data_IF_389432023394
#
_entry.id   IF_389432023394
#
_cell.length_a   1.000
_cell.length_b   1.000
_cell.length_c   1.000
_cell.angle_alpha   90.00
_cell.angle_beta   90.00
_cell.angle_gamma   90.00
#
_symmetry.space_group_name_H-M   'P 1'
#
loop_
_entity.id
_entity.type
_entity.pdbx_description
1 polymer ?
#
# COMPACT_ATOMS: atom_id res chain seq x y z
N UNK A 1 -17.97 32.33 15.72
CA UNK A 1 -16.79 32.25 14.57
C UNK A 1 -17.22 31.86 13.19
N UNK A 2 -17.44 32.99 12.42
CA UNK A 2 -17.85 32.71 10.58
C UNK A 2 -16.22 32.63 10.30
N UNK A 3 -15.92 31.70 9.65
CA UNK A 3 -14.73 31.53 9.04
C UNK A 3 -14.93 32.42 7.79
N UNK A 4 -14.03 32.91 7.08
CA UNK A 4 -14.46 33.57 5.95
C UNK A 4 -14.12 33.03 5.09
N UNK A 5 -14.34 32.53 3.75
CA UNK A 5 -14.28 32.22 2.63
C UNK A 5 -13.14 31.75 2.32
N UNK A 6 -12.41 32.98 2.29
CA UNK A 6 -10.92 33.30 1.94
C UNK A 6 -10.05 32.47 2.68
N UNK A 7 -10.64 32.58 4.08
CA UNK A 7 -9.45 31.45 4.68
C UNK A 7 -9.45 30.01 4.51
N UNK A 8 -10.44 29.40 4.39
CA UNK A 8 -10.88 28.43 3.79
C UNK A 8 -9.95 27.94 2.49
N UNK A 9 -10.08 28.67 1.73
CA UNK A 9 -9.67 28.26 0.59
C UNK A 9 -7.91 28.39 0.62
N UNK A 10 -7.82 29.47 1.25
CA UNK A 10 -6.03 29.50 1.83
C UNK A 10 -5.67 27.89 2.22
N UNK A 11 -6.39 27.74 3.78
CA UNK A 11 -6.18 26.08 3.76
C UNK A 11 -6.63 25.44 2.87
N UNK A 12 -7.36 25.35 2.20
CA UNK A 12 -6.87 24.13 0.96
C UNK A 12 -6.32 24.04 0.21
N UNK A 13 -5.77 25.07 -0.38
CA UNK A 13 -4.48 25.68 -1.18
C UNK A 13 -3.22 25.01 -0.20
N UNK A 14 -2.89 25.11 0.98
CA UNK A 14 -2.28 24.62 1.78
C UNK A 14 -1.88 23.16 2.19
N UNK A 15 -2.99 22.27 2.10
CA UNK A 15 -3.28 21.19 1.93
C UNK A 15 -2.42 20.39 0.72
N UNK A 16 -2.93 20.97 -0.34
CA UNK A 16 -2.37 20.22 -1.65
C UNK A 16 -0.55 20.88 -2.26
N UNK A 17 0.46 21.77 -1.21
CA UNK A 17 1.31 22.14 -1.02
C UNK A 17 2.20 21.19 -0.15
N UNK A 18 1.38 20.38 0.60
CA UNK A 18 2.71 19.41 1.48
C UNK A 18 2.44 18.01 1.12
N UNK A 19 2.47 17.38 0.32
CA UNK A 19 2.89 16.06 -0.46
C UNK A 19 3.83 16.30 -1.41
N UNK A 20 5.17 15.47 -0.90
CA UNK A 20 5.98 15.30 -1.31
C UNK A 20 5.06 13.66 -2.12
N UNK A 21 4.85 14.16 -3.73
CA UNK A 21 4.22 13.04 -4.38
C UNK A 21 5.27 11.87 -5.23
N UNK A 22 6.19 11.82 -4.30
CA UNK A 22 6.67 10.28 -4.92
C UNK A 22 6.22 9.16 -5.35
N UNK A 23 5.22 8.95 -6.51
CA UNK A 23 4.45 8.01 -6.57
C UNK A 23 4.49 7.95 -8.13
N UNK A 24 5.83 8.11 -8.94
CA UNK A 24 4.94 7.56 -10.44
C UNK A 24 5.12 5.88 -10.18
N UNK A 25 4.16 5.28 -10.42
CA UNK A 25 4.14 3.88 -10.18
C UNK A 25 3.93 3.37 -11.83
N UNK A 26 5.18 3.70 -12.66
CA UNK A 26 5.29 2.92 -13.91
C UNK A 26 5.51 1.55 -14.40
N UNK A 27 4.48 1.00 -14.29
CA UNK A 27 4.16 -0.65 -14.17
C UNK A 27 4.20 -0.94 -15.74
N UNK A 28 5.36 -0.84 -16.23
CA UNK A 28 5.56 -1.37 -16.93
C UNK A 28 6.13 -2.91 -17.23
N UNK A 29 4.67 -3.43 -16.91
CA UNK A 29 4.76 -4.84 -17.56
C UNK A 29 5.59 -5.27 -18.47
N UNK A 30 6.29 -6.20 -19.04
CA UNK A 30 7.24 -6.51 -19.47
C UNK A 30 6.42 -7.30 -21.17
N UNK A 31 6.57 -5.76 -21.92
CA UNK A 31 5.48 -5.76 -23.30
C UNK A 31 6.55 -7.11 -23.64
N UNK A 32 6.14 -8.49 -23.71
CA UNK A 32 6.97 -9.25 -24.53
C UNK A 32 6.17 -8.70 -25.79
N UNK A 33 7.27 -8.61 -27.07
CA UNK A 33 6.83 -8.57 -28.43
C UNK A 33 5.77 -9.21 -28.49
N UNK A 34 4.29 -8.68 -28.91
CA UNK A 34 3.16 -9.22 -28.79
C UNK A 34 2.89 -8.67 -30.65
N UNK A 35 2.05 -9.83 -31.25
CA UNK A 35 1.95 -9.67 -32.77
C UNK A 35 0.65 -9.08 -32.35
N UNK A 36 -0.19 -8.44 -31.44
CA UNK A 36 -1.80 -7.68 -31.58
C UNK A 36 -0.55 -6.54 -31.74
N UNK A 37 -0.49 -5.71 -33.11
CA UNK A 37 -1.31 -4.38 -33.51
C UNK A 37 -2.58 -4.11 -32.27
N UNK A 38 -2.64 -2.85 -31.40
CA UNK A 38 -3.65 -2.27 -30.59
C UNK A 38 -4.06 -1.69 -31.87
N UNK A 39 -5.63 -2.12 -32.19
CA UNK A 39 -6.58 -1.56 -32.90
C UNK A 39 -6.99 -0.38 -32.02
N UNK A 40 -6.49 0.84 -32.67
CA UNK A 40 -6.73 2.19 -32.40
C UNK A 40 -8.06 2.20 -32.49
N UNK A 41 -9.04 1.49 -30.48
CA UNK A 41 -10.26 1.56 -31.00
C UNK A 41 -11.16 3.28 -30.63
N UNK A 42 -12.18 3.28 -32.00
CA UNK A 42 -12.69 4.67 -31.96
C UNK A 42 -13.46 5.18 -30.59
N UNK A 43 -12.73 5.22 -29.57
CA UNK A 43 -13.47 5.24 -28.56
C UNK A 43 -13.55 6.96 -28.32
N UNK A 44 -15.33 6.89 -28.68
CA UNK A 44 -16.22 8.37 -28.25
C UNK A 44 -15.55 8.74 -26.89
N UNK A 45 -15.01 9.55 -26.82
CA UNK A 45 -14.95 10.39 -25.56
C UNK A 45 -16.10 10.91 -24.71
N UNK A 46 -16.50 10.54 -23.60
CA UNK A 46 -18.35 10.69 -22.77
C UNK A 46 -17.72 11.91 -22.47
N UNK A 47 -16.91 12.36 -22.17
CA UNK A 47 -16.59 13.59 -21.23
C UNK A 47 -16.06 14.72 -22.15
N UNK A 48 -16.10 15.92 -22.17
CA UNK A 48 -15.62 17.02 -23.07
C UNK A 48 -14.08 17.37 -22.35
N UNK A 49 -13.19 17.14 -23.14
CA UNK A 49 -12.03 17.15 -22.76
C UNK A 49 -11.12 18.41 -23.46
N UNK A 50 -10.93 19.36 -22.14
CA UNK A 50 -9.65 20.51 -23.06
C UNK A 50 -8.22 19.79 -23.60
N UNK A 51 -8.06 18.60 -23.87
CA UNK A 51 -7.60 17.50 -24.04
C UNK A 51 -7.23 17.50 -25.53
N UNK A 52 -8.22 17.58 -26.34
CA UNK A 52 -8.42 17.34 -27.53
C UNK A 52 -7.14 18.18 -28.85
N UNK A 53 -6.86 19.36 -27.97
CA UNK A 53 -6.17 20.08 -28.94
C UNK A 53 -4.65 19.80 -28.76
N UNK A 54 -4.40 18.74 -27.50
CA UNK A 54 -2.72 18.18 -27.54
C UNK A 54 -2.59 16.89 -28.30
N UNK A 55 -3.51 15.97 -28.22
CA UNK A 55 -3.94 15.05 -28.81
C UNK A 55 -4.00 15.18 -30.33
N UNK A 56 -5.10 16.44 -31.05
CA UNK A 56 -4.63 16.71 -32.59
C UNK A 56 -2.90 17.66 -32.79
N UNK A 57 -2.27 17.69 -31.79
CA UNK A 57 -0.76 18.29 -32.27
C UNK A 57 -0.05 17.06 -32.03
N UNK A 58 -0.63 15.94 -32.01
CA UNK A 58 0.45 14.83 -31.97
C UNK A 58 0.89 14.30 -30.52
N UNK A 59 0.41 14.98 -29.97
CA UNK A 59 1.17 14.60 -28.20
C UNK A 59 0.16 13.80 -27.52
N UNK A 60 0.73 12.67 -27.39
CA UNK A 60 0.42 11.88 -26.62
C UNK A 60 -0.36 11.77 -25.12
N UNK A 61 -1.63 11.54 -24.90
CA UNK A 61 -2.33 12.15 -24.01
C UNK A 61 -2.78 11.06 -23.32
N UNK A 62 -2.61 10.58 -21.80
CA UNK A 62 -3.49 9.07 -21.04
C UNK A 62 -4.86 9.06 -21.52
N UNK A 63 -5.83 8.20 -21.51
CA UNK A 63 -6.87 7.84 -21.73
C UNK A 63 -7.99 8.18 -20.86
N UNK A 64 -9.14 8.30 -21.58
CA UNK A 64 -10.32 9.05 -20.76
C UNK A 64 -10.66 8.18 -19.30
N UNK A 65 -10.20 6.54 -20.05
CA UNK A 65 -10.14 5.23 -18.88
C UNK A 65 -9.68 4.39 -18.86
N UNK A 66 -8.82 4.01 -17.42
CA UNK A 66 -7.96 2.77 -17.49
C UNK A 66 -9.05 1.64 -16.61
N UNK A 67 -8.50 0.28 -17.40
CA UNK A 67 -8.61 -0.83 -16.49
C UNK A 67 -7.31 -1.65 -16.36
N UNK A 68 -7.44 -1.96 -15.19
CA UNK A 68 -5.96 -2.40 -14.55
C UNK A 68 -6.33 -3.90 -14.10
N UNK A 69 -5.63 -5.08 -14.27
CA UNK A 69 -5.85 -6.05 -12.81
C UNK A 69 -4.42 -6.19 -12.72
N UNK A 70 -4.27 -6.19 -11.57
CA UNK A 70 -2.64 -6.67 -10.85
C UNK A 70 -3.27 -7.78 -10.61
N UNK A 71 -1.76 -8.60 -10.36
CA UNK A 71 -1.68 -10.01 -9.26
C UNK A 71 -0.10 -9.84 -9.02
N UNK A 72 -0.33 -9.95 -7.50
CA UNK A 72 0.95 -9.85 -6.46
C UNK A 72 1.36 -11.14 -6.07
N UNK A 73 2.57 -12.11 -6.18
CA UNK A 73 2.61 -13.16 -5.26
C UNK A 73 4.21 -12.74 -4.81
N UNK A 74 3.77 -13.07 -3.38
CA UNK A 74 5.52 -12.80 -2.48
C UNK A 74 5.51 -13.53 -1.83
N UNK A 75 7.10 -13.77 -1.35
CA UNK A 75 7.86 -15.22 -0.21
C UNK A 75 8.72 -14.77 0.55
N UNK A 76 8.36 -14.52 1.63
CA UNK A 76 9.26 -14.20 3.00
C UNK A 76 9.93 -15.03 3.34
N UNK A 77 10.63 -15.78 3.50
CA UNK A 77 11.67 -16.62 4.83
C UNK A 77 12.42 -15.84 5.41
N UNK A 78 12.22 -15.84 6.39
CA UNK A 78 12.74 -14.93 7.70
C UNK A 78 13.39 -16.08 8.50
N UNK A 79 14.11 -16.03 9.21
CA UNK A 79 14.73 -16.81 10.66
C UNK A 79 15.26 -15.62 11.71
N UNK A 80 14.57 -15.85 12.65
CA UNK A 80 15.38 -14.77 13.51
C UNK A 80 15.23 -16.02 15.13
N UNK A 81 16.66 -15.28 15.42
CA UNK A 81 16.94 -15.31 16.60
C UNK A 81 16.88 -14.62 18.20
N UNK A 82 17.01 -14.71 19.26
CA UNK A 82 17.05 -13.94 20.16
C UNK A 82 15.87 -12.88 20.44
N UNK A 83 14.29 -12.75 19.67
CA UNK A 83 13.42 -12.15 19.36
C UNK A 83 12.52 -12.01 21.20
N UNK A 84 12.87 -10.23 21.52
CA UNK A 84 12.22 -10.29 22.86
C UNK A 84 11.14 -9.57 22.46
N UNK A 85 9.88 -10.06 23.31
CA UNK A 85 8.87 -9.10 23.63
C UNK A 85 8.72 -8.44 24.87
N UNK A 86 8.79 -7.32 25.28
CA UNK A 86 8.60 -7.19 26.52
C UNK A 86 7.11 -6.57 26.66
N UNK A 87 6.19 -6.47 27.55
CA UNK A 87 4.93 -6.73 28.35
C UNK A 87 4.87 -5.93 29.86
N UNK A 88 4.09 -5.69 30.26
CA UNK A 88 3.32 -5.21 31.62
C UNK A 88 2.14 -5.92 32.22
N UNK A 89 2.12 -6.89 33.49
CA UNK A 89 1.21 -7.21 33.83
C UNK A 89 0.72 -6.55 34.65
N UNK A 90 0.04 -6.23 34.78
CA UNK A 90 -1.04 -5.19 35.96
C UNK A 90 -1.57 -6.07 37.08
N UNK A 91 -0.97 -5.95 38.18
CA UNK A 91 -1.50 -7.01 39.54
C UNK A 91 -2.01 -5.28 40.29
N UNK A 92 -3.52 -5.07 40.41
CA UNK A 92 -4.17 -4.14 41.38
C UNK A 92 -3.70 -2.82 40.88
N UNK A 93 -2.49 -2.62 41.51
CA UNK A 93 -1.86 -1.03 41.66
C UNK A 93 -0.78 -1.06 40.63
N UNK A 94 0.26 -1.83 40.92
CA UNK A 94 1.70 -2.34 40.34
C UNK A 94 1.89 -3.23 39.05
N UNK A 95 2.48 -2.64 38.32
CA UNK A 95 2.91 -3.57 36.81
C UNK A 95 4.08 -3.83 37.25
N UNK A 96 4.24 -5.24 37.05
CA UNK A 96 5.34 -6.32 36.70
C UNK A 96 5.97 -6.28 35.56
N UNK A 97 7.07 -5.93 34.96
CA UNK A 97 7.61 -6.24 33.56
C UNK A 97 7.32 -7.45 33.60
N UNK A 98 7.21 -8.60 32.62
CA UNK A 98 7.34 -9.62 32.08
C UNK A 98 7.77 -9.74 30.55
N UNK A 99 9.06 -10.30 30.04
CA UNK A 99 9.75 -10.24 28.94
C UNK A 99 9.75 -11.87 28.52
N UNK A 100 9.35 -12.16 27.22
CA UNK A 100 9.15 -13.15 26.32
C UNK A 100 10.44 -13.25 25.88
N UNK A 101 11.16 -14.20 26.06
CA UNK A 101 12.73 -14.41 24.91
C UNK A 101 12.08 -15.74 23.83
N UNK A 102 12.13 -15.31 22.30
CA UNK A 102 11.97 -16.36 21.78
C UNK A 102 13.55 -17.29 20.99
N UNK A 103 14.38 -17.67 21.82
CA UNK A 103 15.98 -18.11 21.05
C UNK A 103 15.85 -18.41 19.69
N UNK A 104 14.49 -19.10 19.24
CA UNK A 104 14.47 -19.26 17.50
C UNK A 104 12.91 -19.35 17.08
N UNK A 105 12.87 -18.32 15.81
CA UNK A 105 11.75 -18.54 15.13
C UNK A 105 11.99 -18.48 13.78
N UNK A 106 11.19 -19.37 13.55
CA UNK A 106 11.51 -20.08 11.72
C UNK A 106 9.94 -19.36 11.25
N UNK A 107 10.23 -18.43 10.09
CA UNK A 107 8.85 -18.11 9.41
C UNK A 107 9.19 -18.04 8.01
N UNK A 108 7.66 -18.60 7.12
CA UNK A 108 7.95 -18.81 5.98
C UNK A 108 6.88 -18.42 5.23
N UNK A 109 6.65 -17.34 5.28
CA UNK A 109 5.39 -16.55 4.92
C UNK A 109 4.76 -16.51 3.37
N UNK A 110 4.21 -17.33 2.67
CA UNK A 110 4.03 -16.30 1.12
C UNK A 110 2.38 -15.23 1.34
N UNK A 111 2.45 -14.68 0.31
CA UNK A 111 1.10 -13.92 0.04
C UNK A 111 0.28 -13.88 -1.37
N UNK A 112 -0.69 -14.01 -1.72
CA UNK A 112 -0.71 -14.08 -3.08
C UNK A 112 -2.11 -13.31 -3.36
N UNK A 113 -1.98 -11.95 -4.27
CA UNK A 113 -2.91 -11.04 -4.38
C UNK A 113 -3.69 -10.91 -5.78
N UNK A 114 -4.95 -10.98 -6.07
CA UNK A 114 -5.59 -10.00 -7.21
C UNK A 114 -5.93 -9.05 -7.06
N UNK A 115 -5.70 -8.37 -7.79
CA UNK A 115 -7.17 -7.07 -8.26
C UNK A 115 -7.08 -6.45 -9.37
N UNK A 116 -8.24 -6.30 -9.27
CA UNK A 116 -9.22 -5.52 -10.40
C UNK A 116 -9.25 -3.97 -9.94
N UNK A 117 -9.33 -3.45 -10.78
CA UNK A 117 -9.57 -1.35 -10.71
C UNK A 117 -9.62 -0.86 -12.14
N UNK A 118 -10.63 0.09 -11.76
CA UNK A 118 -10.96 1.27 -12.92
C UNK A 118 -10.62 1.91 -12.35
N UNK A 119 -10.11 3.37 -13.15
CA UNK A 119 -8.68 4.33 -13.13
C UNK A 119 -9.74 5.19 -14.07
N UNK A 120 -11.01 5.91 -13.36
CA UNK A 120 -11.37 7.11 -14.58
C UNK A 120 -10.44 7.85 -14.46
N UNK A 121 -10.05 8.72 -15.53
CA UNK A 121 -9.30 9.94 -15.78
C UNK A 121 -9.58 11.16 -16.74
N UNK A 122 -9.68 12.31 -16.04
CA UNK A 122 -10.31 13.48 -16.22
C UNK A 122 -9.52 14.62 -16.55
N UNK A 123 -9.14 14.67 -17.32
CA UNK A 123 -8.40 16.13 -18.16
C UNK A 123 -9.77 17.70 -17.14
N UNK A 124 -9.15 18.19 -16.62
CA UNK A 124 -10.03 19.14 -16.04
C UNK A 124 -9.25 20.37 -16.44
N UNK A 125 -7.96 20.40 -16.74
CA UNK A 125 -6.91 22.09 -17.51
C UNK A 125 -6.23 20.89 -18.38
N UNK A 126 -5.52 21.97 -19.40
CA UNK A 126 -4.54 21.11 -20.21
C UNK A 126 -3.36 20.32 -20.09
N UNK A 127 -3.03 20.88 -18.47
CA UNK A 127 -1.52 20.30 -18.01
C UNK A 127 -2.16 19.99 -16.21
N UNK A 128 -3.60 19.48 -15.99
CA UNK A 128 -4.30 18.92 -15.01
C UNK A 128 -5.43 17.69 -14.90
N UNK A 129 -4.61 16.35 -14.54
CA UNK A 129 -5.24 15.38 -14.57
C UNK A 129 -5.54 14.86 -13.47
N UNK A 130 -7.14 14.32 -13.43
CA UNK A 130 -7.47 14.20 -12.29
C UNK A 130 -8.32 13.01 -12.35
N UNK A 131 -7.61 12.11 -11.68
CA UNK A 131 -8.13 10.27 -11.45
C UNK A 131 -8.36 9.75 -10.73
N UNK A 132 -9.73 9.12 -10.38
CA UNK A 132 -10.13 8.51 -8.87
C UNK A 132 -9.56 6.71 -9.28
N UNK A 133 -9.26 5.51 -8.46
CA UNK A 133 -8.88 4.49 -8.58
C UNK A 133 -10.51 3.79 -7.68
N UNK A 134 -10.86 2.97 -8.55
CA UNK A 134 -11.69 2.29 -7.79
C UNK A 134 -11.42 0.92 -8.14
N UNK A 135 -11.42 -0.08 -7.36
CA UNK A 135 -10.96 -1.66 -6.90
C UNK A 135 -11.38 -2.17 -6.11
N UNK A 136 -11.33 -3.49 -6.57
CA UNK A 136 -11.55 -4.88 -5.45
C UNK A 136 -10.56 -5.81 -5.28
N UNK A 137 -9.85 -5.78 -4.41
CA UNK A 137 -9.01 -6.65 -4.39
C UNK A 137 -9.45 -8.45 -2.76
N UNK A 138 -8.77 -8.86 -3.78
CA UNK A 138 -8.21 -10.28 -3.11
C UNK A 138 -7.47 -11.23 -3.33
N UNK A 139 -7.12 -11.73 -1.40
CA UNK A 139 -6.16 -12.36 -1.55
C UNK A 139 -5.95 -13.49 -0.53
N UNK A 140 -5.06 -13.86 0.36
CA UNK A 140 -4.68 -15.32 0.89
C UNK A 140 -2.84 -14.65 1.62
N UNK A 141 -3.38 -15.10 2.52
CA UNK A 141 -1.75 -15.26 3.75
C UNK A 141 -1.79 -16.41 3.76
N UNK A 142 -0.46 -17.00 3.58
CA UNK A 142 -0.04 -18.58 3.80
C UNK A 142 0.90 -18.25 4.90
N UNK A 143 0.94 -17.96 6.58
CA UNK A 143 1.93 -17.96 7.43
C UNK A 143 2.08 -19.86 7.67
N UNK A 144 4.00 -19.91 7.81
CA UNK A 144 3.87 -20.88 8.04
C UNK A 144 5.39 -20.22 8.88
N UNK A 145 4.65 -20.10 10.71
CA UNK A 145 5.37 -19.63 11.76
C UNK A 145 5.51 -20.75 12.62
N UNK A 146 7.05 -20.98 12.76
CA UNK A 146 7.39 -21.95 14.00
C UNK A 146 7.78 -21.46 14.91
N UNK A 147 8.06 -21.39 16.49
CA UNK A 147 8.49 -21.07 17.30
C UNK A 147 8.58 -22.44 18.32
N UNK A 148 9.63 -23.07 18.73
CA UNK A 148 9.94 -24.47 19.54
C UNK A 148 9.58 -23.80 20.54
N UNK A 149 10.28 -23.20 21.46
CA UNK A 149 10.06 -22.57 22.42
C UNK A 149 10.21 -21.96 22.85
N UNK A 150 9.69 -20.59 24.09
CA UNK A 150 10.47 -19.53 24.68
C UNK A 150 10.44 -19.54 26.21
N UNK A 151 11.04 -19.09 26.16
CA UNK A 151 11.29 -18.07 28.02
C UNK A 151 10.22 -17.09 28.47
N UNK A 152 9.73 -17.37 29.81
CA UNK A 152 9.21 -16.52 29.87
C UNK A 152 9.93 -15.86 31.49
N UNK A 153 10.36 -14.22 31.33
CA UNK A 153 11.38 -14.08 31.90
C UNK A 153 10.45 -12.64 33.00
N UNK A 154 10.26 -12.82 34.24
CA UNK A 154 9.87 -12.00 35.30
C UNK A 154 11.34 -10.84 35.51
N UNK A 155 10.77 -9.88 35.61
CA UNK A 155 12.51 -8.82 35.68
C UNK A 155 11.47 -7.81 36.69
N UNK A 156 12.68 -7.25 37.73
CA UNK A 156 12.85 -6.83 38.53
C UNK A 156 13.77 -5.90 38.98
N UNK A 157 13.47 -4.57 37.69
CA UNK A 157 15.27 -3.63 37.67
C UNK A 157 16.03 -4.32 36.98
N UNK A 158 17.13 -5.20 37.67
CA UNK A 158 18.44 -6.29 36.65
C UNK A 158 18.28 -7.07 36.77
N UNK A 159 17.40 -7.52 37.58
CA UNK A 159 17.33 -9.11 38.38
C UNK A 159 16.41 -9.52 37.56
N UNK A 160 17.02 -10.74 37.02
CA UNK A 160 15.73 -11.61 36.65
C UNK A 160 15.55 -12.66 37.42
N UNK A 161 14.35 -12.65 38.26
CA UNK A 161 13.40 -12.84 39.41
C UNK A 161 13.27 -14.52 39.08
N UNK A 162 12.58 -14.61 37.76
CA UNK A 162 12.00 -15.75 37.47
C UNK A 162 12.85 -16.02 35.90
N UNK A 163 13.20 -17.00 35.61
CA UNK A 163 12.85 -17.52 34.14
C UNK A 163 12.85 -19.15 33.91
N UNK A 164 11.88 -19.01 33.17
CA UNK A 164 11.11 -20.40 33.04
C UNK A 164 10.51 -20.65 32.00
N UNK A 165 11.70 -21.75 31.28
CA UNK A 165 11.50 -22.21 30.07
C UNK A 165 9.78 -23.11 29.97
N UNK A 166 9.29 -22.67 28.37
CA UNK A 166 8.08 -23.39 28.00
C UNK A 166 8.26 -24.23 26.39
N UNK A 167 8.66 -25.31 27.16
CA UNK A 167 8.81 -26.31 26.28
C UNK A 167 7.45 -26.66 25.01
N UNK A 168 6.48 -25.84 24.98
CA UNK A 168 5.57 -25.59 24.11
C UNK A 168 5.47 -25.15 22.63
N UNK A 169 6.20 -26.15 22.07
CA UNK A 169 6.24 -25.64 20.30
C UNK A 169 4.61 -25.04 19.90
N UNK A 170 4.63 -23.62 19.09
CA UNK A 170 3.71 -23.22 18.47
C UNK A 170 3.77 -22.60 17.42
N UNK A 171 2.36 -23.13 16.37
CA UNK A 171 2.66 -23.19 14.75
C UNK A 171 1.53 -22.05 14.60
N UNK A 172 1.68 -21.01 13.92
CA UNK A 172 0.91 -20.22 13.45
C UNK A 172 0.80 -20.67 11.58
N UNK A 173 -0.47 -21.09 11.37
CA UNK A 173 -0.72 -22.04 10.25
C UNK A 173 -1.82 -21.39 9.57
N UNK A 174 -2.37 -20.83 10.74
CA UNK A 174 -3.76 -20.35 10.08
C UNK A 174 -3.79 -19.21 8.97
N UNK A 175 -4.64 -19.91 7.70
CA UNK A 175 -4.19 -18.73 6.21
C UNK A 175 -5.85 -17.69 6.25
N UNK A 176 -5.25 -16.82 6.54
CA UNK A 176 -6.37 -15.42 6.59
C UNK A 176 -6.39 -14.92 5.16
N UNK A 177 -7.61 -14.88 5.05
CA UNK A 177 -7.87 -14.50 3.51
C UNK A 177 -8.50 -13.28 3.70
N UNK A 178 -8.68 -12.17 2.76
CA UNK A 178 -8.68 -10.90 2.88
C UNK A 178 -9.57 -10.16 1.54
N UNK A 179 -10.49 -9.65 1.51
CA UNK A 179 -10.86 -8.96 0.47
C UNK A 179 -11.79 -8.21 1.00
N UNK A 180 -11.44 -7.13 -0.31
CA UNK A 180 -12.27 -5.61 0.04
C UNK A 180 -11.99 -4.89 -1.08
N UNK A 181 -12.90 -3.86 -1.09
CA UNK A 181 -12.84 -2.61 -2.20
C UNK A 181 -11.58 -1.61 -1.90
N UNK A 182 -11.17 -1.36 -2.93
CA UNK A 182 -9.58 -0.36 -3.04
C UNK A 182 -10.43 1.23 -3.54
N UNK A 183 -9.97 1.99 -2.95
CA UNK A 183 -10.13 3.40 -3.29
C UNK A 183 -9.14 4.23 -3.47
N UNK A 184 -8.99 4.86 -4.55
CA UNK A 184 -8.01 6.26 -4.43
C UNK A 184 -8.52 7.28 -5.24
N UNK A 185 -7.84 8.29 -5.20
CA UNK A 185 -7.79 9.66 -5.89
C UNK A 185 -6.61 10.06 -6.03
N UNK A 186 -6.42 10.79 -7.17
CA UNK A 186 -4.92 11.68 -7.35
C UNK A 186 -5.40 12.54 -8.54
N UNK A 187 -4.19 13.89 -8.18
CA UNK A 187 -4.25 14.39 -9.81
C UNK A 187 -2.76 14.66 -10.03
N UNK A 188 -2.42 14.51 -11.26
CA UNK A 188 -1.30 15.00 -11.73
C UNK A 188 -1.23 16.29 -12.15
N UNK A 189 -0.42 17.01 -12.08
CA UNK A 189 0.08 18.57 -12.53
C UNK A 189 1.49 18.25 -13.78
N UNK A 190 0.76 18.57 -14.94
CA UNK A 190 2.05 18.20 -15.77
C UNK A 190 2.34 19.65 -16.43
N UNK A 191 3.49 20.53 -16.11
CA UNK A 191 3.93 21.84 -16.79
C UNK A 191 5.77 21.52 -17.06
N UNK A 192 5.86 21.61 -18.59
CA UNK A 192 6.71 22.37 -18.76
C UNK A 192 7.64 23.77 -19.11
N UNK A 193 8.38 24.14 -19.70
CA UNK A 193 9.46 25.37 -19.37
C UNK A 193 10.58 24.97 -20.79
N UNK A 194 9.78 25.40 -21.97
CA UNK A 194 10.62 25.54 -22.87
C UNK A 194 11.17 24.45 -23.42
N UNK A 195 12.10 23.89 -23.14
CA UNK A 195 12.21 23.06 -23.90
C UNK A 195 12.47 21.22 -22.65
N UNK A 196 12.31 21.89 -21.55
CA UNK A 196 11.67 21.03 -20.19
C UNK A 196 10.82 20.97 -19.92
N UNK A 197 10.51 19.00 -19.68
CA UNK A 197 9.15 18.61 -19.38
C UNK A 197 9.19 17.96 -18.55
#
# INVERSE_FOLDING_TARGET
>A
MRLRYSTLLFLLIFIFTTQKANAQFNGFGLIVKSKYTFVESNEKRFLPTCNERHTKNGNATPRAFGLAIHSFIYEQAYYGTELIMESRYKVTEDSIPVTIRVDSMYQNTSVAELKGSIRPNIWILPFLNIYGIVGYTAGQVNPDISVPYFYVEVINGTDTLLSQRIDTAFQITDRPVFSGPSFGAGATLSIGFSRFF
#
